data_IF_994694446811
#
_entry.id   IF_994694446811
#
_cell.length_a   1.000
_cell.length_b   1.000
_cell.length_c   1.000
_cell.angle_alpha   90.00
_cell.angle_beta   90.00
_cell.angle_gamma   90.00
#
_symmetry.space_group_name_H-M   'P 1'
#
loop_
_entity.id
_entity.type
_entity.pdbx_description
1 polymer ?
#
# COMPACT_ATOMS: atom_id res chain seq x y z
N UNK A 1 28.04 20.46 33.45
CA UNK A 1 28.14 19.25 32.73
C UNK A 1 26.69 18.74 32.50
N UNK A 2 27.01 18.60 31.17
CA UNK A 2 25.91 18.28 29.91
C UNK A 2 24.63 18.35 30.47
N UNK A 3 23.84 18.86 30.08
CA UNK A 3 21.98 18.57 29.79
C UNK A 3 22.01 17.49 28.95
N UNK A 4 21.25 16.50 29.02
CA UNK A 4 20.94 15.32 28.16
C UNK A 4 19.90 15.77 27.76
N UNK A 5 19.34 16.74 26.78
CA UNK A 5 18.56 16.74 25.66
C UNK A 5 18.62 15.09 25.14
N UNK A 6 17.53 14.37 25.84
CA UNK A 6 17.68 13.24 25.07
C UNK A 6 16.43 13.28 23.98
N UNK A 7 17.21 13.80 22.97
CA UNK A 7 16.44 13.85 21.57
C UNK A 7 16.06 12.24 20.88
N UNK A 8 14.96 11.62 21.53
CA UNK A 8 14.14 10.82 20.95
C UNK A 8 13.30 11.39 20.26
N UNK A 9 13.66 11.20 18.75
CA UNK A 9 13.22 11.63 17.72
C UNK A 9 12.02 12.55 18.11
N UNK A 10 12.17 13.76 17.86
CA UNK A 10 10.41 14.38 17.61
C UNK A 10 10.12 13.50 16.68
N UNK A 11 8.82 13.23 17.33
CA UNK A 11 7.91 12.38 16.48
C UNK A 11 7.14 13.65 15.40
N UNK A 12 7.31 13.08 14.15
CA UNK A 12 6.54 13.74 12.98
C UNK A 12 5.43 13.56 13.50
N UNK A 13 4.52 14.79 13.97
CA UNK A 13 3.22 15.04 14.08
C UNK A 13 2.59 14.45 12.79
N UNK A 14 2.02 13.22 12.85
CA UNK A 14 0.87 13.39 11.77
C UNK A 14 -0.68 13.77 12.63
N UNK A 15 -1.07 13.24 11.75
CA UNK A 15 -2.35 13.73 11.70
C UNK A 15 -2.97 12.44 12.89
N UNK A 16 -3.83 12.50 14.44
CA UNK A 16 -4.17 11.58 15.33
C UNK A 16 -4.69 10.36 14.95
N UNK A 17 -5.47 10.57 13.56
CA UNK A 17 -5.93 9.19 13.07
C UNK A 17 -5.25 8.71 12.29
N UNK A 18 -3.68 9.44 11.52
CA UNK A 18 -2.60 8.50 10.80
C UNK A 18 -2.19 7.40 12.09
N UNK A 19 -2.17 8.34 12.84
CA UNK A 19 -1.13 7.77 13.92
C UNK A 19 -2.23 6.30 14.48
N UNK A 20 -3.12 6.88 14.81
CA UNK A 20 -3.97 5.46 15.11
C UNK A 20 -3.80 3.84 14.20
N UNK A 21 -4.15 4.16 12.73
CA UNK A 21 -3.81 3.34 11.89
C UNK A 21 -2.59 2.82 11.84
N UNK A 22 -1.34 3.56 11.92
CA UNK A 22 -0.17 3.21 11.99
C UNK A 22 0.12 2.00 13.22
N UNK A 23 -0.14 2.21 14.37
CA UNK A 23 0.00 2.05 15.66
C UNK A 23 -0.99 0.46 15.39
N UNK A 24 -2.23 0.79 14.42
CA UNK A 24 -3.03 -0.70 14.54
C UNK A 24 -2.13 -1.57 13.69
N UNK A 25 -1.77 -1.24 12.78
CA UNK A 25 -0.65 -1.90 11.57
C UNK A 25 0.85 -2.62 12.55
N UNK A 26 1.23 -1.87 13.05
CA UNK A 26 2.21 -2.28 13.91
C UNK A 26 2.08 -3.20 15.57
N UNK A 27 1.26 -3.49 15.44
CA UNK A 27 0.44 -4.60 16.61
C UNK A 27 0.05 -6.15 16.13
N UNK A 28 0.74 -5.95 14.70
CA UNK A 28 0.38 -6.89 14.42
C UNK A 28 -1.12 -8.26 14.01
N UNK A 29 -1.09 -9.06 13.56
CA UNK A 29 -1.77 -9.88 13.04
C UNK A 29 -3.72 -9.97 13.45
N UNK A 30 -3.42 -9.66 15.15
CA UNK A 30 -5.07 -9.65 15.87
C UNK A 30 -5.53 -8.19 15.66
N UNK A 31 -4.66 -6.74 14.98
CA UNK A 31 -5.02 -5.75 14.36
C UNK A 31 -6.37 -5.51 13.80
N UNK A 32 -7.41 -4.72 14.35
CA UNK A 32 -8.87 -4.61 14.12
C UNK A 32 -8.54 -3.82 12.63
N UNK A 33 -8.21 -4.82 11.33
CA UNK A 33 -7.95 -4.14 9.99
C UNK A 33 -9.18 -3.54 9.47
N UNK A 34 -10.09 -3.69 10.18
CA UNK A 34 -11.96 -2.85 9.88
C UNK A 34 -11.68 -1.62 10.51
N UNK A 35 -11.17 -1.34 11.31
CA UNK A 35 -10.65 0.43 11.96
C UNK A 35 -9.98 0.89 10.47
N UNK A 36 -8.83 -0.08 10.01
CA UNK A 36 -8.11 0.62 9.14
C UNK A 36 -8.71 0.70 7.74
N UNK A 37 -9.35 -0.18 7.49
CA UNK A 37 -10.59 -0.03 6.03
C UNK A 37 -11.52 1.08 6.64
N UNK A 38 -11.94 0.94 7.55
CA UNK A 38 -12.53 2.11 7.73
C UNK A 38 -12.12 3.97 7.85
N UNK A 39 -11.34 3.84 8.56
CA UNK A 39 -10.69 5.65 8.24
C UNK A 39 -9.66 5.54 7.10
N UNK A 40 -8.74 4.54 6.81
CA UNK A 40 -8.02 5.13 5.85
C UNK A 40 -8.52 5.60 4.53
N UNK A 41 -9.91 5.45 3.84
CA UNK A 41 -10.78 5.96 2.76
C UNK A 41 -10.57 7.42 3.22
N UNK A 42 -11.14 7.80 4.94
CA UNK A 42 -11.54 9.19 4.75
C UNK A 42 -10.32 10.17 4.92
N UNK A 43 -8.89 9.50 5.59
CA UNK A 43 -7.85 10.49 5.54
C UNK A 43 -7.01 10.77 4.15
N UNK A 44 -7.47 9.73 3.23
CA UNK A 44 -6.85 10.12 1.82
C UNK A 44 -8.23 10.78 0.87
N UNK A 45 -9.08 10.74 1.33
CA UNK A 45 -10.27 12.00 1.08
C UNK A 45 -9.76 13.45 1.09
N UNK A 46 -9.42 13.67 2.00
CA UNK A 46 -8.83 15.33 2.26
C UNK A 46 -7.53 15.84 1.58
N UNK A 47 -7.08 16.48 1.39
CA UNK A 47 -5.92 16.75 0.48
C UNK A 47 -4.36 16.54 1.30
N UNK A 48 -4.56 17.26 1.96
CA UNK A 48 -3.46 17.45 3.24
C UNK A 48 -3.42 16.36 4.29
N UNK A 49 -4.39 15.16 4.09
CA UNK A 49 -4.55 13.77 4.71
C UNK A 49 -3.63 13.02 4.05
N UNK A 50 -3.96 13.07 2.62
CA UNK A 50 -3.46 11.93 1.47
C UNK A 50 -1.80 12.65 1.21
N UNK A 51 -1.66 13.39 0.96
CA UNK A 51 0.04 13.84 1.43
C UNK A 51 1.00 13.37 2.65
N UNK A 52 0.12 13.89 3.96
CA UNK A 52 0.87 12.95 4.99
C UNK A 52 0.91 12.17 4.53
N UNK A 53 -0.41 10.98 4.90
CA UNK A 53 0.07 9.70 4.35
C UNK A 53 0.44 8.90 3.45
N UNK A 54 1.01 9.25 2.24
CA UNK A 54 1.94 9.48 1.38
C UNK A 54 2.96 9.20 1.90
N UNK A 55 3.38 10.57 2.19
CA UNK A 55 4.88 11.13 3.00
C UNK A 55 5.36 9.91 3.80
N UNK A 56 4.35 9.63 4.54
CA UNK A 56 4.94 8.58 5.51
C UNK A 56 5.16 7.03 4.71
N UNK A 57 4.80 6.60 3.83
CA UNK A 57 4.23 5.65 2.72
C UNK A 57 5.87 5.90 2.63
N UNK A 58 5.90 6.40 1.62
CA UNK A 58 7.47 6.26 1.10
C UNK A 58 8.57 6.82 2.01
N UNK A 59 8.61 7.38 3.23
CA UNK A 59 9.39 7.19 4.14
C UNK A 59 9.77 6.03 4.85
N UNK A 60 8.84 5.26 5.15
CA UNK A 60 9.11 4.47 6.76
C UNK A 60 7.98 3.04 5.93
N UNK A 61 6.80 3.31 5.35
CA UNK A 61 6.06 2.22 5.43
C UNK A 61 6.53 1.04 4.29
N UNK A 62 6.60 1.48 2.81
CA UNK A 62 7.14 0.23 2.00
C UNK A 62 8.61 -0.02 1.81
N UNK A 63 9.39 0.52 2.86
CA UNK A 63 10.12 0.36 3.51
C UNK A 63 10.91 -0.60 4.94
N UNK A 64 9.73 -0.68 5.16
CA UNK A 64 9.53 -1.16 6.63
C UNK A 64 9.84 -2.73 6.37
N UNK A 65 11.17 -3.21 7.06
CA UNK A 65 11.96 -5.17 6.73
C UNK A 65 11.35 -5.93 7.92
N UNK A 66 10.43 -4.83 8.98
CA UNK A 66 10.66 -6.13 9.59
C UNK A 66 9.38 -6.70 9.66
N UNK A 67 7.89 -5.03 9.39
CA UNK A 67 6.45 -5.61 9.37
C UNK A 67 5.99 -5.46 8.19
N UNK A 68 5.33 -6.73 7.67
CA UNK A 68 4.26 -7.16 6.65
C UNK A 68 3.17 -6.09 6.53
N UNK A 69 2.61 -5.62 7.93
CA UNK A 69 1.47 -5.44 7.81
C UNK A 69 1.69 -3.89 7.81
N UNK A 70 2.88 -3.54 8.07
CA UNK A 70 3.11 -1.62 7.64
C UNK A 70 3.05 -1.21 5.93
N UNK A 71 3.88 -2.72 5.76
CA UNK A 71 3.85 -2.73 4.26
C UNK A 71 2.90 -3.01 3.71
N UNK A 72 1.66 -3.64 3.98
CA UNK A 72 0.30 -3.91 3.52
C UNK A 72 -0.11 -2.48 3.99
N UNK A 73 -0.55 -1.77 4.74
CA UNK A 73 -1.02 -0.15 5.13
C UNK A 73 -0.33 0.48 4.36
N UNK A 74 1.12 1.23 3.73
CA UNK A 74 1.58 1.47 2.83
C UNK A 74 1.14 1.16 1.62
N UNK A 75 1.38 -0.03 1.00
CA UNK A 75 0.72 -0.16 -0.26
C UNK A 75 -1.20 0.31 -0.33
N UNK A 76 -1.92 0.21 0.92
CA UNK A 76 -3.11 0.93 0.57
C UNK A 76 -3.26 1.90 0.58
N UNK A 77 -2.46 3.00 0.99
CA UNK A 77 -2.63 4.08 1.24
C UNK A 77 -2.05 4.30 -0.36
N UNK A 78 -1.05 3.73 -1.04
CA UNK A 78 -1.19 3.78 -2.72
C UNK A 78 -2.40 3.41 -3.71
N UNK A 79 -2.65 2.71 -3.42
CA UNK A 79 -4.36 2.14 -4.12
C UNK A 79 -5.18 3.06 -3.82
N UNK A 80 -5.50 3.94 -2.53
CA UNK A 80 -6.34 5.20 -2.49
C UNK A 80 -5.50 6.23 -3.14
N UNK A 81 -4.13 6.33 -3.21
CA UNK A 81 -3.89 8.09 -4.12
C UNK A 81 -4.75 7.79 -5.27
N UNK A 82 -4.97 9.54 -5.59
CA UNK A 82 -5.42 9.97 -7.15
C UNK A 82 -4.43 10.34 -7.71
N UNK A 83 -3.48 10.97 -6.97
CA UNK A 83 -2.19 11.64 -7.57
C UNK A 83 -1.24 10.97 -8.40
N UNK A 84 -0.34 11.17 -9.71
CA UNK A 84 0.46 10.83 -10.25
C UNK A 84 1.48 9.82 -9.42
N UNK A 85 1.77 8.87 -9.29
CA UNK A 85 2.73 8.18 -8.78
C UNK A 85 4.25 8.31 -9.76
N UNK A 86 5.49 9.04 -8.59
CA UNK A 86 6.43 8.86 -9.10
C UNK A 86 7.45 7.76 -9.63
N UNK A 87 8.62 7.93 -10.28
CA UNK A 87 9.69 6.52 -10.63
C UNK A 87 9.73 5.98 -9.51
N UNK A 88 10.13 6.24 -8.44
CA UNK A 88 10.51 5.97 -7.45
C UNK A 88 9.73 5.38 -6.46
N UNK A 89 8.49 5.70 -6.62
CA UNK A 89 6.87 4.81 -5.97
C UNK A 89 6.63 3.99 -6.77
N UNK A 90 6.82 3.68 -8.12
CA UNK A 90 7.06 2.78 -8.68
C UNK A 90 7.88 1.22 -8.24
N UNK A 91 9.17 1.37 -8.20
CA UNK A 91 9.90 0.59 -8.16
C UNK A 91 9.89 0.05 -6.32
N UNK A 92 9.51 1.20 -5.69
CA UNK A 92 9.29 0.81 -3.76
C UNK A 92 7.95 0.02 -3.81
N UNK A 93 6.89 0.20 -4.64
CA UNK A 93 5.91 -0.84 -5.02
C UNK A 93 6.17 -2.35 -5.21
N UNK A 94 6.86 -1.81 -6.74
CA UNK A 94 7.13 -3.30 -7.39
C UNK A 94 8.35 -4.36 -6.13
N UNK A 95 9.00 -3.73 -5.49
CA UNK A 95 9.68 -4.09 -4.40
C UNK A 95 9.27 -4.61 -3.11
N UNK A 96 8.11 -4.24 -3.09
CA UNK A 96 6.97 -4.69 -1.92
C UNK A 96 6.15 -6.01 -2.39
N UNK A 97 5.93 -5.59 -4.14
CA UNK A 97 4.94 -6.56 -4.59
C UNK A 97 5.58 -7.97 -4.47
N UNK A 98 7.34 -7.96 -4.90
CA UNK A 98 7.83 -9.20 -5.35
C UNK A 98 8.58 -9.63 -3.80
N UNK A 99 8.73 -8.92 -2.72
CA UNK A 99 8.77 -9.36 -1.39
C UNK A 99 7.89 -9.96 -0.67
N UNK A 100 6.77 -9.83 -1.26
CA UNK A 100 5.21 -9.84 -0.53
C UNK A 100 4.84 -10.51 -1.49
N UNK A 101 5.10 -11.35 -2.28
CA UNK A 101 4.14 -11.83 -3.70
C UNK A 101 3.40 -12.72 -2.90
N UNK A 102 2.89 -13.50 -1.80
CA UNK A 102 2.03 -14.55 -1.05
C UNK A 102 1.32 -14.10 -0.29
N UNK A 103 1.38 -12.39 0.29
CA UNK A 103 0.51 -12.42 1.69
C UNK A 103 0.31 -10.57 1.16
N UNK A 104 -0.76 -10.51 1.72
CA UNK A 104 -1.96 -8.94 1.36
C UNK A 104 -0.98 -8.19 0.96
N UNK A 105 0.13 -7.10 1.04
CA UNK A 105 0.70 -6.45 0.77
C UNK A 105 1.24 -6.49 -0.17
N UNK A 106 1.91 -7.55 -0.90
CA UNK A 106 2.26 -7.61 -1.99
C UNK A 106 1.49 -7.38 -2.88
N UNK A 107 -0.38 -8.24 -2.58
CA UNK A 107 -1.55 -8.37 -3.27
C UNK A 107 -2.16 -6.82 -3.71
N UNK A 108 -1.64 -5.65 -2.41
CA UNK A 108 -2.47 -4.01 -2.60
C UNK A 108 -0.47 -3.46 -3.09
N UNK A 109 0.53 -4.28 -2.95
CA UNK A 109 1.42 -3.43 -4.00
C UNK A 109 1.03 -3.83 -5.42
N UNK A 110 0.61 -4.49 -6.11
CA UNK A 110 -0.15 -4.94 -7.34
C UNK A 110 -0.70 -4.38 -8.03
N UNK A 111 -2.18 -3.95 -7.17
CA UNK A 111 -3.58 -3.13 -6.68
C UNK A 111 -2.45 -2.01 -7.07
N UNK A 112 -1.94 -1.50 -6.56
CA UNK A 112 -1.36 0.24 -6.58
C UNK A 112 -0.70 -0.11 -8.13
N UNK A 113 -0.12 -0.54 -8.69
CA UNK A 113 1.03 -0.17 -9.66
C UNK A 113 -0.08 -0.72 -10.62
N UNK A 114 -1.25 -1.85 -10.66
CA UNK A 114 -2.53 -1.39 -11.69
C UNK A 114 -2.91 -0.41 -11.90
N UNK A 115 -3.38 0.19 -10.61
CA UNK A 115 -4.30 1.45 -10.85
C UNK A 115 -3.30 2.70 -11.55
N UNK A 116 -2.17 2.69 -11.15
CA UNK A 116 -1.51 3.65 -11.23
C UNK A 116 -0.59 3.73 -12.58
N UNK A 117 -0.37 2.46 -12.84
CA UNK A 117 0.65 2.08 -14.28
C UNK A 117 -0.36 2.83 -15.84
N UNK A 118 0.65 3.45 -16.60
CA UNK A 118 0.44 3.47 -17.75
C UNK A 118 1.40 2.06 -18.59
N UNK A 119 0.63 1.05 -18.90
CA UNK A 119 1.41 -0.15 -19.16
C UNK A 119 2.44 -0.01 -20.50
N UNK A 120 3.68 0.96 -20.04
CA UNK A 120 5.22 1.23 -21.09
C UNK A 120 5.90 -0.26 -20.92
N UNK A 121 5.45 -0.94 -20.10
CA UNK A 121 6.63 -1.71 -19.73
C UNK A 121 5.97 -2.87 -19.52
N UNK A 122 6.28 -4.04 -20.75
CA UNK A 122 5.65 -5.09 -20.55
C UNK A 122 5.73 -6.30 -19.79
N UNK A 123 6.98 -6.26 -19.48
CA UNK A 123 7.30 -7.07 -18.51
C UNK A 123 6.93 -6.72 -17.36
N UNK A 124 7.35 -5.32 -16.37
CA UNK A 124 6.72 -4.81 -15.04
C UNK A 124 5.27 -5.54 -15.29
N UNK A 125 4.41 -5.21 -16.30
CA UNK A 125 2.58 -5.74 -16.49
C UNK A 125 2.45 -7.21 -15.95
N UNK A 126 3.51 -7.81 -16.91
CA UNK A 126 3.70 -9.41 -17.23
C UNK A 126 3.47 -9.79 -14.98
N UNK A 127 4.81 -9.04 -14.41
CA UNK A 127 4.78 -9.32 -12.83
C UNK A 127 3.30 -8.93 -12.46
N UNK A 128 2.59 -8.21 -12.43
CA UNK A 128 1.82 -7.57 -11.66
C UNK A 128 0.59 -8.27 -12.25
N UNK A 129 0.70 -8.59 -13.17
CA UNK A 129 -1.15 -9.82 -13.65
C UNK A 129 -0.67 -11.12 -13.01
N UNK A 130 0.71 -11.31 -12.64
CA UNK A 130 0.84 -12.84 -12.20
C UNK A 130 0.61 -12.94 -10.44
N UNK A 131 0.91 -11.42 -10.04
CA UNK A 131 0.23 -11.56 -8.87
C UNK A 131 -1.46 -11.39 -8.49
N UNK A 132 -1.65 -10.99 -9.22
CA UNK A 132 -3.42 -10.68 -9.02
C UNK A 132 -3.89 -11.98 -9.70
N UNK A 133 -3.26 -12.77 -10.92
CA UNK A 133 -3.96 -14.28 -10.95
C UNK A 133 -3.96 -15.37 -9.97
N UNK A 134 -2.74 -14.90 -8.83
CA UNK A 134 -2.24 -15.38 -7.53
C UNK A 134 -3.34 -15.34 -6.78
N UNK A 135 -3.58 -14.19 -6.50
CA UNK A 135 -4.66 -13.72 -5.49
C UNK A 135 -5.92 -13.98 -6.25
N UNK A 136 -6.48 -13.88 -7.37
CA UNK A 136 -7.56 -14.34 -8.07
C UNK A 136 -8.32 -15.71 -7.71
N UNK A 137 -7.74 -16.88 -7.02
CA UNK A 137 -7.57 -17.85 -6.18
C UNK A 137 -7.87 -17.73 -4.93
N UNK A 138 -7.03 -16.61 -3.60
CA UNK A 138 -7.57 -16.44 -2.69
C UNK A 138 -8.43 -17.27 -2.12
N UNK A 139 -8.43 -17.94 -0.62
CA UNK A 139 -9.19 -18.87 0.65
C UNK A 139 -10.25 -17.25 0.97
N UNK A 140 -9.38 -16.46 0.80
CA UNK A 140 -10.56 -14.92 1.24
C UNK A 140 -11.46 -14.12 0.09
N UNK A 141 -12.72 -14.59 -0.09
CA UNK A 141 -13.69 -14.01 -1.06
C UNK A 141 -13.65 -12.68 -1.31
N UNK A 142 -13.33 -11.41 -0.74
CA UNK A 142 -13.22 -10.39 -1.14
C UNK A 142 -11.67 -10.02 -1.75
N UNK A 143 -10.73 -10.55 -1.45
CA UNK A 143 -9.69 -10.37 -2.34
C UNK A 143 -9.78 -10.92 -3.46
N UNK A 144 -9.90 -12.30 -3.39
CA UNK A 144 -10.77 -13.42 -4.50
C UNK A 144 -10.80 -12.52 -5.81
N UNK A 145 -12.22 -11.96 -5.39
CA UNK A 145 -13.13 -11.21 -6.49
C UNK A 145 -12.55 -9.78 -6.80
N UNK A 146 -11.95 -9.03 -5.83
CA UNK A 146 -10.85 -7.79 -6.06
C UNK A 146 -10.04 -8.38 -7.45
N UNK A 147 -9.11 -9.09 -7.10
CA UNK A 147 -7.96 -9.58 -7.84
C UNK A 147 -8.99 -10.02 -9.21
N UNK A 148 -9.99 -11.27 -9.04
CA UNK A 148 -10.56 -11.28 -10.56
C UNK A 148 -11.46 -10.13 -11.39
N UNK A 149 -11.56 -8.99 -10.61
CA UNK A 149 -12.27 -7.48 -11.16
C UNK A 149 -11.23 -6.95 -11.79
N UNK A 150 -9.88 -6.60 -11.40
CA UNK A 150 -9.21 -6.01 -12.13
C UNK A 150 -8.60 -6.65 -13.28
N UNK A 151 -8.36 -8.29 -13.15
CA UNK A 151 -7.52 -9.24 -14.57
C UNK A 151 -8.86 -8.70 -15.30
N UNK A 152 -10.18 -9.06 -15.18
CA UNK A 152 -11.09 -8.81 -16.27
C UNK A 152 -11.13 -7.58 -16.84
N UNK A 153 -10.62 -6.04 -16.20
CA UNK A 153 -10.31 -4.88 -16.94
C UNK A 153 -9.62 -4.73 -17.61
N UNK A 154 -8.11 -5.73 -17.10
CA UNK A 154 -7.05 -5.46 -18.68
C UNK A 154 -7.43 -6.26 -19.43
N UNK A 155 -8.39 -7.48 -19.60
CA UNK A 155 -9.23 -8.04 -20.94
C UNK A 155 -9.32 -6.76 -21.63
N UNK A 156 -9.95 -6.39 -20.82
CA UNK A 156 -11.19 -5.41 -22.15
C UNK A 156 -10.25 -3.92 -22.77
N UNK A 157 -8.97 -4.00 -22.28
CA UNK A 157 -8.67 -2.69 -22.42
C UNK A 157 -7.77 -3.19 -23.50
N UNK A 158 -7.18 -4.72 -23.32
CA UNK A 158 -6.59 -5.11 -24.44
C UNK A 158 -7.08 -5.37 -25.65
N UNK A 159 -8.57 -5.03 -25.75
CA UNK A 159 -9.23 -5.19 -26.94
C UNK A 159 -9.85 -3.86 -27.75
N UNK A 160 -9.33 -2.70 -27.00
CA UNK A 160 -9.63 -2.19 -27.58
C UNK A 160 -8.20 -1.06 -28.64
#
# INVERSE_FOLDING_TARGET
>A
MKNSTDTTGAFEKYPPALQEIIATAERGRDADWKLVDKRLPEIMKRHSGAEVAIGWARKKGLTNKESENIRDLAASMFVLYEDHLTGDDYKALHKVMQFDAKKPAGFRAACALFKHSKHDDEKKREEVMHVLERFSKDKDPIISKHAQKLLAQEKKEEQK
#
